data_IF_159647197060
#
_entry.id   IF_159647197060
#
_cell.length_a   1.000
_cell.length_b   1.000
_cell.length_c   1.000
_cell.angle_alpha   90.00
_cell.angle_beta   90.00
_cell.angle_gamma   90.00
#
_symmetry.space_group_name_H-M   'P 1'
#
loop_
_entity.id
_entity.type
_entity.pdbx_description
1 polymer ?
#
# COMPACT_ATOMS: atom_id res chain seq x y z
N UNK A 1 -4.78 -5.54 7.27
CA UNK A 1 -3.70 -4.87 7.58
C UNK A 1 -3.12 -3.78 6.79
N UNK A 2 -2.27 -2.52 7.15
CA UNK A 2 -1.24 -1.85 6.29
C UNK A 2 -0.06 -2.48 6.57
N UNK A 3 0.64 -3.32 5.13
CA UNK A 3 2.11 -4.03 5.65
C UNK A 3 3.34 -2.67 4.68
N UNK A 4 4.10 -2.22 5.34
CA UNK A 4 5.59 -1.55 5.08
C UNK A 4 6.40 -2.43 4.00
N UNK A 5 6.42 -1.98 2.93
CA UNK A 5 7.15 -2.65 2.36
C UNK A 5 8.94 -1.56 1.89
N UNK A 6 9.78 -2.93 3.16
CA UNK A 6 10.82 -1.59 3.19
C UNK A 6 11.73 -2.03 1.69
N UNK A 7 11.56 -3.23 1.27
CA UNK A 7 12.78 -2.53 -0.13
C UNK A 7 12.03 -2.14 -1.24
N UNK A 8 10.91 -1.15 -0.91
CA UNK A 8 10.88 0.05 -1.90
C UNK A 8 10.82 0.98 -1.39
N UNK A 9 10.88 2.15 -2.08
CA UNK A 9 11.09 3.72 -1.79
C UNK A 9 10.03 4.90 -2.86
N UNK A 10 9.17 5.66 -2.16
CA UNK A 10 8.58 6.57 -2.89
C UNK A 10 8.96 7.44 -2.56
N UNK A 11 8.98 8.68 -3.18
CA UNK A 11 9.40 10.42 -2.70
C UNK A 11 7.83 10.33 -2.80
N UNK A 12 7.54 11.52 -1.81
CA UNK A 12 6.22 12.61 -1.43
C UNK A 12 6.51 14.18 -1.97
N UNK A 13 5.19 14.45 -2.59
CA UNK A 13 5.75 15.99 -2.42
C UNK A 13 4.26 16.30 -2.53
N UNK A 14 3.91 17.46 -1.20
CA UNK A 14 2.74 17.37 -1.15
C UNK A 14 1.39 15.95 -0.66
N UNK A 15 0.36 16.13 -1.18
CA UNK A 15 -0.50 15.30 -1.22
C UNK A 15 0.05 13.98 -2.55
N UNK A 16 1.08 14.25 -3.42
CA UNK A 16 1.15 13.59 -4.70
C UNK A 16 2.32 12.19 -4.04
N UNK A 17 2.60 10.98 -4.45
CA UNK A 17 3.27 10.10 -4.46
C UNK A 17 3.87 9.86 -5.61
N UNK A 18 5.40 9.19 -5.73
CA UNK A 18 5.87 8.40 -6.58
C UNK A 18 5.49 7.20 -6.63
N UNK A 19 5.51 6.28 -7.66
CA UNK A 19 5.65 4.92 -7.79
C UNK A 19 6.54 4.00 -6.94
N UNK A 20 6.46 2.77 -6.66
CA UNK A 20 7.52 2.08 -5.50
C UNK A 20 8.97 2.11 -6.30
N UNK A 21 10.04 2.73 -6.26
CA UNK A 21 10.80 2.46 -6.96
C UNK A 21 11.82 1.45 -6.13
N UNK A 22 13.00 0.65 -6.43
CA UNK A 22 13.90 -0.37 -5.86
C UNK A 22 14.80 0.08 -4.51
N UNK A 23 15.54 2.21 -4.83
CA UNK A 23 16.35 2.23 -4.68
C UNK A 23 15.76 3.47 -4.13
N UNK A 24 16.25 4.86 -3.27
CA UNK A 24 16.09 6.25 -2.96
C UNK A 24 17.06 6.81 -4.11
N UNK A 25 18.06 6.12 -5.00
CA UNK A 25 18.03 6.77 -6.23
C UNK A 25 17.10 7.46 -6.91
N UNK A 26 16.42 5.81 -7.27
CA UNK A 26 15.78 6.15 -8.37
C UNK A 26 14.56 6.41 -7.74
N UNK A 27 14.16 6.59 -6.86
CA UNK A 27 12.99 7.43 -6.24
C UNK A 27 13.40 9.10 -6.47
N UNK A 28 14.74 9.54 -6.36
CA UNK A 28 14.59 10.64 -6.57
C UNK A 28 15.09 11.23 -7.86
N UNK A 29 15.12 10.20 -8.81
CA UNK A 29 15.63 10.14 -10.44
C UNK A 29 13.95 10.34 -10.84
N UNK A 30 12.97 9.72 -10.22
CA UNK A 30 11.59 9.53 -10.55
C UNK A 30 10.73 10.56 -10.26
N UNK A 31 11.07 11.38 -9.19
CA UNK A 31 11.04 12.76 -8.25
C UNK A 31 11.14 14.05 -9.58
N UNK A 32 13.04 13.74 -9.88
CA UNK A 32 12.84 14.40 -11.17
C UNK A 32 12.17 14.64 -12.36
N UNK A 33 12.19 13.50 -12.90
CA UNK A 33 11.18 13.28 -14.14
C UNK A 33 9.66 13.84 -13.70
N UNK A 34 9.42 13.47 -13.17
CA UNK A 34 8.16 14.05 -12.55
C UNK A 34 7.99 15.83 -12.69
N UNK A 35 8.59 16.10 -12.02
CA UNK A 35 9.07 17.71 -11.74
C UNK A 35 9.45 18.32 -12.94
N UNK A 36 10.18 17.80 -13.85
CA UNK A 36 10.30 18.29 -15.50
C UNK A 36 9.29 18.45 -16.36
N UNK A 37 8.20 17.41 -15.64
CA UNK A 37 7.32 16.91 -16.40
C UNK A 37 5.87 18.12 -16.29
N UNK A 38 5.77 18.44 -14.87
CA UNK A 38 4.91 19.50 -14.18
C UNK A 38 5.52 20.86 -14.76
N UNK A 39 6.79 21.41 -15.13
CA UNK A 39 6.89 22.63 -15.14
C UNK A 39 7.20 22.55 -16.45
N UNK A 40 7.13 21.53 -17.48
CA UNK A 40 6.92 21.34 -19.08
C UNK A 40 8.13 22.16 -19.45
N UNK A 41 9.07 22.05 -18.98
CA UNK A 41 10.69 22.71 -19.12
C UNK A 41 11.09 21.40 -20.59
N UNK A 42 10.46 21.58 -21.76
CA UNK A 42 11.08 20.46 -22.91
C UNK A 42 11.14 21.56 -23.91
N UNK A 43 11.60 22.68 -24.06
CA UNK A 43 11.27 23.22 -25.31
C UNK A 43 11.87 24.99 -25.18
N UNK A 44 12.92 25.17 -24.49
CA UNK A 44 13.82 26.23 -24.49
C UNK A 44 14.81 25.95 -24.34
N UNK A 45 15.90 26.69 -25.20
CA UNK A 45 17.40 26.69 -25.27
C UNK A 45 18.30 27.18 -23.54
N UNK A 46 16.77 27.46 -22.61
CA UNK A 46 17.60 27.67 -21.42
C UNK A 46 17.23 26.71 -20.55
N UNK A 47 17.86 25.93 -19.68
CA UNK A 47 17.59 24.91 -19.06
C UNK A 47 17.42 25.42 -17.73
N UNK A 48 16.02 26.11 -17.06
CA UNK A 48 15.64 26.59 -16.46
C UNK A 48 15.41 25.65 -14.97
N UNK A 49 16.35 24.97 -15.08
CA UNK A 49 16.58 23.69 -14.05
C UNK A 49 17.49 24.68 -12.93
N UNK A 50 17.83 25.47 -13.59
CA UNK A 50 18.73 27.01 -12.65
C UNK A 50 18.32 28.20 -11.97
N UNK A 51 17.09 27.54 -11.25
CA UNK A 51 16.42 28.99 -10.13
C UNK A 51 15.39 27.31 -9.11
N UNK A 52 14.89 26.67 -9.80
CA UNK A 52 14.14 25.50 -8.49
C UNK A 52 15.42 24.82 -8.20
N UNK A 53 16.37 25.21 -7.15
CA UNK A 53 17.39 24.27 -6.52
C UNK A 53 16.69 22.58 -5.95
N UNK A 54 15.99 21.93 -6.28
CA UNK A 54 15.45 20.88 -5.95
C UNK A 54 16.74 20.38 -4.88
N UNK A 55 16.86 20.89 -3.90
CA UNK A 55 17.99 20.16 -2.66
C UNK A 55 17.32 19.07 -2.04
N UNK A 56 16.00 19.10 -1.72
CA UNK A 56 15.46 18.37 -0.98
C UNK A 56 14.54 17.31 -1.22
N UNK A 57 14.49 16.06 -1.17
CA UNK A 57 13.02 15.43 -1.82
C UNK A 57 12.79 14.60 -0.13
N UNK A 58 11.55 14.41 -0.18
CA UNK A 58 10.99 13.73 1.00
C UNK A 58 10.27 12.06 0.41
N UNK A 59 11.77 11.00 0.98
CA UNK A 59 11.16 9.40 0.66
C UNK A 59 10.54 8.88 2.07
N UNK A 60 10.37 7.61 1.80
CA UNK A 60 9.59 6.69 2.91
C UNK A 60 9.19 5.64 1.96
N UNK A 61 8.70 4.28 2.66
CA UNK A 61 8.47 3.25 2.14
C UNK A 61 6.93 3.33 2.01
N UNK A 62 6.80 2.42 1.03
CA UNK A 62 4.86 2.28 0.79
C UNK A 62 4.33 1.15 1.58
N UNK A 63 3.16 1.56 2.09
CA UNK A 63 2.55 0.76 2.57
C UNK A 63 1.24 0.62 2.28
N UNK A 64 1.30 -1.19 2.00
CA UNK A 64 0.34 -1.61 1.31
C UNK A 64 -0.95 -2.10 2.00
N UNK A 65 -1.88 -2.39 1.24
CA UNK A 65 -3.27 -2.95 2.25
C UNK A 65 -3.18 -4.53 2.16
N UNK A 66 -2.97 -5.83 2.90
CA UNK A 66 -3.03 -7.08 3.08
C UNK A 66 -4.53 -7.15 3.56
N UNK A 67 -5.22 -7.71 2.88
CA UNK A 67 -6.88 -7.81 3.32
C UNK A 67 -6.63 -9.06 4.24
N UNK A 68 -6.94 -9.41 5.34
CA UNK A 68 -7.57 -10.19 7.10
C UNK A 68 -8.65 -10.55 7.15
N UNK A 69 -9.20 -11.81 6.76
CA UNK A 69 -10.75 -11.96 7.31
C UNK A 69 -11.00 -12.29 8.81
N UNK A 70 -11.77 -11.54 8.95
CA UNK A 70 -12.44 -11.92 10.72
C UNK A 70 -13.49 -13.26 10.61
N UNK A 71 -12.53 -13.94 11.12
CA UNK A 71 -13.48 -15.44 11.32
C UNK A 71 -14.84 -15.18 12.49
N UNK A 72 -14.87 -14.34 13.39
CA UNK A 72 -15.66 -14.11 13.81
C UNK A 72 -17.15 -13.27 13.76
N UNK A 73 -16.92 -12.25 12.86
CA UNK A 73 -17.60 -12.01 11.52
C UNK A 73 -18.16 -12.78 10.43
N UNK A 74 -17.75 -13.79 10.43
CA UNK A 74 -18.01 -14.83 9.46
C UNK A 74 -18.94 -15.68 10.05
N UNK A 75 -18.60 -16.15 11.38
CA UNK A 75 -19.49 -16.72 12.00
C UNK A 75 -20.81 -16.42 12.15
N UNK A 76 -20.66 -14.59 12.51
CA UNK A 76 -21.91 -13.82 12.85
C UNK A 76 -22.91 -13.74 11.62
N UNK A 77 -21.97 -13.73 10.58
CA UNK A 77 -22.54 -13.71 9.10
C UNK A 77 -23.48 -15.10 8.95
N UNK A 78 -23.23 -16.07 8.91
CA UNK A 78 -23.80 -17.23 8.96
C UNK A 78 -24.75 -17.38 9.80
N UNK A 79 -24.94 -17.50 11.09
CA UNK A 79 -25.95 -17.57 11.75
C UNK A 79 -27.00 -15.94 11.48
N UNK A 80 -26.68 -15.08 11.53
CA UNK A 80 -27.48 -14.02 11.20
C UNK A 80 -28.37 -13.70 9.68
N UNK A 81 -27.67 -14.23 8.76
CA UNK A 81 -28.10 -14.27 7.29
C UNK A 81 -28.27 -15.48 6.61
N UNK A 82 -27.39 -16.27 7.11
CA UNK A 82 -27.61 -17.50 5.94
C UNK A 82 -28.43 -18.71 6.98
N UNK A 83 -28.10 -18.32 8.30
CA UNK A 83 -29.18 -20.02 8.95
C UNK A 83 -30.26 -20.05 8.27
N UNK A 84 -31.10 -21.18 8.05
CA UNK A 84 -32.18 -21.21 7.32
C UNK A 84 -33.38 -21.00 8.43
N UNK A 85 -34.36 -19.89 8.10
CA UNK A 85 -35.49 -20.16 9.29
C UNK A 85 -36.29 -21.33 9.93
N UNK A 86 -36.34 -22.22 8.88
CA UNK A 86 -36.76 -23.42 9.27
C UNK A 86 -36.05 -24.25 10.58
N UNK A 87 -34.89 -23.89 10.64
CA UNK A 87 -34.10 -24.55 11.30
C UNK A 87 -33.32 -23.80 12.70
N UNK A 88 -33.37 -22.78 12.28
CA UNK A 88 -32.98 -21.49 13.83
C UNK A 88 -33.81 -21.88 14.76
N UNK A 89 -34.31 -22.26 14.75
CA UNK A 89 -35.13 -22.35 16.06
C UNK A 89 -35.05 -23.61 16.99
N UNK A 90 -34.49 -24.75 16.18
CA UNK A 90 -33.86 -26.14 16.37
C UNK A 90 -32.39 -26.07 16.81
N UNK A 91 -31.61 -24.88 16.61
CA UNK A 91 -29.84 -24.77 16.55
C UNK A 91 -29.83 -23.78 17.26
N UNK A 92 -30.42 -23.68 18.47
CA UNK A 92 -29.98 -22.51 20.19
C UNK A 92 -28.30 -22.78 20.30
N UNK A 93 -28.01 -24.18 19.98
CA UNK A 93 -26.32 -24.59 20.39
C UNK A 93 -25.00 -24.23 19.13
N UNK A 94 -25.49 -24.06 18.09
CA UNK A 94 -25.03 -23.99 17.03
C UNK A 94 -23.88 -23.03 17.01
N UNK A 95 -23.03 -23.06 16.87
CA UNK A 95 -21.36 -21.86 17.34
C UNK A 95 -21.71 -21.11 18.73
N UNK A 96 -22.38 -21.79 19.18
CA UNK A 96 -22.82 -20.64 20.50
C UNK A 96 -21.53 -19.98 21.20
N UNK A 97 -20.84 -21.43 21.53
CA UNK A 97 -19.31 -21.00 22.22
C UNK A 97 -18.10 -21.61 21.89
N UNK A 98 -17.91 -20.63 20.22
CA UNK A 98 -16.67 -21.10 19.93
C UNK A 98 -15.38 -20.66 20.23
N UNK A 99 -14.06 -20.88 20.68
CA UNK A 99 -13.27 -20.83 21.61
C UNK A 99 -12.45 -19.61 20.40
N UNK A 100 -12.10 -18.74 21.20
CA UNK A 100 -11.06 -17.74 20.91
C UNK A 100 -9.57 -18.55 19.87
N UNK A 101 -9.00 -19.80 20.46
CA UNK A 101 -8.25 -20.35 19.83
C UNK A 101 -8.66 -20.99 18.78
N UNK A 102 -9.41 -21.56 18.11
CA UNK A 102 -10.23 -21.62 17.23
C UNK A 102 -11.37 -20.70 16.27
N UNK A 103 -11.35 -19.20 16.94
CA UNK A 103 -11.53 -17.94 15.91
C UNK A 103 -10.52 -17.54 15.52
N UNK A 104 -9.42 -18.02 16.05
CA UNK A 104 -7.66 -17.35 15.66
C UNK A 104 -7.43 -17.86 14.51
N UNK A 105 -7.50 -19.07 14.70
CA UNK A 105 -7.05 -20.56 13.67
C UNK A 105 -8.61 -20.08 11.99
N UNK A 106 -9.66 -20.17 12.47
CA UNK A 106 -10.28 -19.35 11.26
C UNK A 106 -9.82 -18.45 10.80
N UNK A 107 -9.73 -17.31 11.23
CA UNK A 107 -9.10 -15.78 10.78
C UNK A 107 -8.57 -15.78 9.90
N UNK A 108 -7.08 -16.83 10.35
CA UNK A 108 -5.99 -17.47 9.55
C UNK A 108 -6.70 -18.16 8.08
N UNK A 109 -6.95 -18.94 8.42
CA UNK A 109 -7.19 -19.96 7.39
C UNK A 109 -7.89 -19.16 6.37
N UNK A 110 -9.13 -18.54 6.86
CA UNK A 110 -9.86 -17.70 5.83
C UNK A 110 -9.03 -16.62 5.03
N UNK A 111 -8.46 -15.87 5.98
CA UNK A 111 -7.00 -15.17 5.24
C UNK A 111 -6.40 -15.48 4.04
N UNK A 112 -5.43 -16.80 4.22
CA UNK A 112 -5.04 -17.37 3.36
C UNK A 112 -5.70 -17.88 1.76
N UNK A 113 -7.04 -18.43 2.53
CA UNK A 113 -7.80 -18.65 1.07
C UNK A 113 -8.00 -17.19 0.19
N UNK A 114 -8.80 -16.34 1.18
CA UNK A 114 -9.19 -15.08 0.55
C UNK A 114 -8.08 -14.58 -0.25
N UNK A 115 -6.96 -14.27 0.24
CA UNK A 115 -5.72 -13.90 -0.28
C UNK A 115 -5.52 -14.65 -1.54
N UNK A 116 -5.26 -15.77 -1.65
CA UNK A 116 -5.09 -16.71 -2.48
C UNK A 116 -5.81 -16.66 -3.53
N UNK A 117 -7.28 -16.13 -3.35
CA UNK A 117 -8.48 -16.22 -4.27
C UNK A 117 -8.43 -14.73 -4.99
N UNK A 118 -7.83 -14.08 -4.15
CA UNK A 118 -7.49 -12.45 -5.04
C UNK A 118 -6.38 -12.42 -6.24
N UNK A 119 -5.06 -13.35 -5.89
CA UNK A 119 -4.37 -13.36 -6.74
C UNK A 119 -4.31 -14.28 -8.05
N UNK A 120 -5.39 -15.09 -7.33
CA UNK A 120 -5.78 -16.13 -8.83
C UNK A 120 -6.59 -15.46 -9.77
N UNK A 121 -7.20 -14.53 -9.25
CA UNK A 121 -7.99 -13.65 -10.38
C UNK A 121 -8.07 -12.27 -10.66
N UNK A 122 -6.56 -11.51 -9.63
CA UNK A 122 -6.34 -9.92 -10.79
C UNK A 122 -7.31 -9.48 -9.47
N UNK A 123 -7.61 -9.63 -8.27
CA UNK A 123 -8.31 -8.77 -7.46
C UNK A 123 -7.60 -7.53 -6.25
N UNK A 124 -6.23 -8.40 -5.98
CA UNK A 124 -5.34 -7.69 -5.64
C UNK A 124 -5.16 -5.90 -5.55
N UNK A 125 -5.61 -5.01 -4.24
CA UNK A 125 -5.34 -3.85 -4.00
C UNK A 125 -4.31 -3.91 -4.29
N UNK A 126 -3.89 -3.10 -5.52
CA UNK A 126 -2.63 -2.11 -6.04
C UNK A 126 -2.46 -0.78 -5.64
N UNK A 127 -3.37 -0.22 -4.37
CA UNK A 127 -3.09 1.29 -4.20
C UNK A 127 -2.07 0.85 -2.76
N UNK A 128 -1.07 2.00 -2.64
CA UNK A 128 -0.33 1.93 -1.16
C UNK A 128 -0.47 3.69 -1.21
N UNK A 129 0.17 3.89 0.35
CA UNK A 129 0.09 5.02 0.83
C UNK A 129 2.08 4.90 1.51
N UNK A 130 2.62 6.15 0.96
CA UNK A 130 3.66 6.58 1.76
C UNK A 130 3.43 7.39 3.32
N UNK A 131 4.21 6.79 4.00
CA UNK A 131 3.97 7.26 5.59
C UNK A 131 5.63 7.18 5.78
N UNK A 132 5.69 8.03 7.07
CA UNK A 132 6.92 8.41 8.10
C UNK A 132 8.20 8.82 7.03
N UNK A 133 8.09 9.28 5.97
CA UNK A 133 9.05 9.65 5.08
C UNK A 133 9.97 11.13 5.78
N UNK A 134 11.48 10.56 5.53
CA UNK A 134 12.69 11.48 5.50
C UNK A 134 12.92 11.97 4.24
N UNK A 135 13.60 13.33 5.25
CA UNK A 135 14.29 14.22 3.70
C UNK A 135 15.56 13.86 3.29
N UNK A 136 16.07 13.96 2.05
CA UNK A 136 17.42 13.20 1.18
C UNK A 136 17.63 14.62 0.56
N UNK A 137 18.74 14.86 0.43
CA UNK A 137 19.53 15.81 0.02
C UNK A 137 19.87 15.36 -1.88
N UNK A 138 19.47 15.75 -2.85
CA UNK A 138 19.31 15.36 -4.02
C UNK A 138 20.72 15.19 -4.56
N UNK A 139 21.52 16.64 -4.45
CA UNK A 139 22.78 15.70 -4.99
C UNK A 139 23.69 14.68 -3.77
N UNK A 140 23.23 14.29 -2.94
CA UNK A 140 23.89 13.08 -2.68
C UNK A 140 24.03 11.78 -3.13
N UNK A 141 22.98 11.69 -4.17
CA UNK A 141 22.36 10.62 -4.80
C UNK A 141 22.30 11.04 -6.66
N UNK A 142 22.60 12.00 -6.83
CA UNK A 142 22.70 12.70 -8.50
C UNK A 142 23.90 13.25 -8.09
N UNK A 143 24.10 12.83 -8.82
CA UNK A 143 25.84 13.93 -9.45
C UNK A 143 25.49 14.87 -10.52
N UNK A 144 24.94 16.03 -10.49
CA UNK A 144 25.03 16.90 -11.42
C UNK A 144 25.89 16.42 -12.71
N UNK A 145 26.01 16.39 -13.73
CA UNK A 145 26.90 16.55 -14.84
C UNK A 145 26.65 18.04 -14.81
N UNK A 146 28.29 18.40 -14.62
CA UNK A 146 28.92 19.89 -15.13
C UNK A 146 29.40 19.74 -16.39
N UNK A 147 28.09 20.01 -17.00
CA UNK A 147 28.44 20.69 -18.52
C UNK A 147 29.52 21.86 -18.73
#
# INVERSE_FOLDING_TARGET
>A
MLVKDETKYCWVDDDVAGEPQNSIKEAIEDYLDYKKDLFGICDSDHGYLGEYDIELVRIGHPYCYVPEVDGERVIWNVLDYNLDEEIVEWSDDYMKDVKNEHMDELSEELTKVFQAWEKRHGYENTAYVTLGTKEYLVGDYVKGDKC
#
